data_IF_756674047382
#
_entry.id   IF_756674047382
#
_cell.length_a   1.000
_cell.length_b   1.000
_cell.length_c   1.000
_cell.angle_alpha   90.00
_cell.angle_beta   90.00
_cell.angle_gamma   90.00
#
_symmetry.space_group_name_H-M   'P 1'
#
loop_
_entity.id
_entity.type
_entity.pdbx_description
1 polymer ?
#
# COMPACT_ATOMS: atom_id res chain seq x y z
N UNK A 1 13.02 7.81 -20.71
CA UNK A 1 13.91 6.22 -21.37
C UNK A 1 12.90 5.31 -21.04
N UNK A 2 12.56 4.47 -21.99
CA UNK A 2 11.72 3.10 -22.51
C UNK A 2 12.30 2.36 -22.29
N UNK A 3 12.17 1.38 -20.86
CA UNK A 3 13.20 0.53 -20.53
C UNK A 3 12.89 -0.84 -21.36
N UNK A 4 13.18 -1.48 -22.53
CA UNK A 4 12.84 -2.78 -23.11
C UNK A 4 12.71 -3.54 -22.63
N UNK A 5 11.44 -3.83 -22.77
CA UNK A 5 10.88 -5.26 -22.18
C UNK A 5 11.53 -6.40 -23.30
N UNK A 6 12.52 -7.04 -23.20
CA UNK A 6 13.47 -7.49 -23.83
C UNK A 6 13.79 -8.89 -22.71
N UNK A 7 12.73 -9.56 -22.72
CA UNK A 7 12.81 -11.15 -22.37
C UNK A 7 11.98 -11.65 -21.78
N UNK A 8 10.46 -11.38 -21.89
CA UNK A 8 8.94 -11.99 -21.53
C UNK A 8 9.21 -13.33 -22.20
N UNK A 9 9.71 -14.08 -23.40
CA UNK A 9 10.17 -15.14 -24.24
C UNK A 9 10.37 -16.61 -23.14
N UNK A 10 11.75 -15.56 -23.03
CA UNK A 10 12.59 -16.75 -22.26
C UNK A 10 12.13 -16.62 -21.05
N UNK A 11 11.63 -16.15 -20.09
CA UNK A 11 11.17 -16.27 -18.83
C UNK A 11 9.81 -17.37 -19.03
N UNK A 12 9.11 -16.75 -20.06
CA UNK A 12 7.76 -18.07 -19.88
C UNK A 12 8.42 -19.23 -20.24
N UNK A 13 9.65 -19.55 -21.45
CA UNK A 13 9.90 -20.78 -22.05
C UNK A 13 10.28 -21.60 -20.87
N UNK A 14 11.19 -20.40 -19.50
CA UNK A 14 11.96 -21.22 -18.19
C UNK A 14 10.48 -21.87 -17.87
N UNK A 15 9.96 -21.49 -17.72
CA UNK A 15 8.11 -21.70 -16.53
C UNK A 15 7.73 -22.69 -17.33
N UNK A 16 7.44 -23.04 -18.56
CA UNK A 16 7.41 -24.08 -19.38
C UNK A 16 7.91 -25.27 -19.14
N UNK A 17 9.53 -25.55 -19.04
CA UNK A 17 10.59 -26.09 -18.74
C UNK A 17 10.62 -26.74 -17.25
N UNK A 18 10.27 -25.72 -15.94
CA UNK A 18 10.07 -25.92 -14.74
C UNK A 18 8.70 -26.89 -14.90
N UNK A 19 7.56 -26.55 -15.31
CA UNK A 19 6.51 -27.38 -15.69
C UNK A 19 6.60 -28.77 -15.97
N UNK A 20 7.31 -28.94 -16.89
CA UNK A 20 7.68 -30.56 -17.45
C UNK A 20 8.65 -31.22 -16.89
N UNK A 21 9.70 -30.37 -16.20
CA UNK A 21 10.31 -31.43 -15.95
C UNK A 21 9.81 -31.89 -14.26
N UNK A 22 8.88 -31.10 -13.95
CA UNK A 22 7.88 -31.44 -12.31
C UNK A 22 7.05 -32.38 -12.89
N UNK A 23 5.77 -32.42 -14.21
CA UNK A 23 5.48 -33.45 -14.58
C UNK A 23 5.89 -34.50 -14.72
N UNK A 24 7.57 -34.73 -15.58
CA UNK A 24 8.20 -35.72 -16.02
C UNK A 24 8.87 -36.15 -14.78
N UNK A 25 8.97 -35.60 -13.15
CA UNK A 25 9.91 -36.46 -12.70
C UNK A 25 11.87 -36.29 -12.90
N UNK A 26 11.87 -35.23 -13.41
CA UNK A 26 12.84 -34.89 -14.12
C UNK A 26 13.70 -33.71 -13.32
N UNK A 27 15.35 -33.74 -13.96
CA UNK A 27 15.83 -32.44 -13.13
C UNK A 27 15.58 -31.52 -13.29
N UNK A 28 15.29 -30.16 -12.67
CA UNK A 28 14.78 -28.77 -12.41
C UNK A 28 15.64 -27.99 -13.35
N UNK A 29 15.18 -27.38 -14.54
CA UNK A 29 16.28 -26.31 -15.51
C UNK A 29 16.86 -25.30 -14.42
N UNK A 30 18.27 -24.89 -14.94
CA UNK A 30 18.53 -23.85 -14.49
C UNK A 30 18.58 -22.40 -14.80
N UNK A 31 18.31 -21.58 -14.37
CA UNK A 31 17.60 -20.47 -14.24
C UNK A 31 18.49 -19.47 -15.10
N UNK A 32 18.77 -19.39 -17.05
CA UNK A 32 19.83 -19.35 -17.96
C UNK A 32 19.73 -17.63 -17.88
N UNK A 33 18.98 -16.57 -17.13
CA UNK A 33 19.08 -14.95 -17.26
C UNK A 33 20.32 -14.30 -16.26
N UNK A 34 21.49 -13.91 -17.15
CA UNK A 34 21.92 -13.14 -15.89
C UNK A 34 21.38 -11.89 -16.01
N UNK A 35 20.74 -11.38 -14.91
CA UNK A 35 20.21 -10.15 -14.74
C UNK A 35 21.13 -9.10 -14.63
N UNK A 36 21.24 -7.77 -15.25
CA UNK A 36 22.20 -7.03 -15.39
C UNK A 36 22.47 -6.56 -13.78
N UNK A 37 23.66 -7.21 -13.11
CA UNK A 37 24.03 -6.72 -11.92
C UNK A 37 24.12 -5.10 -11.90
N UNK A 38 23.35 -4.06 -11.26
CA UNK A 38 23.19 -3.08 -11.25
C UNK A 38 24.19 -2.39 -11.05
N UNK A 39 25.27 -2.06 -12.02
CA UNK A 39 26.57 -1.10 -11.62
C UNK A 39 26.08 0.13 -10.70
N UNK A 40 26.22 -0.05 -9.44
CA UNK A 40 26.26 0.85 -8.05
C UNK A 40 27.19 1.83 -8.45
N UNK A 41 27.07 2.37 -9.05
CA UNK A 41 28.05 3.97 -8.94
C UNK A 41 27.66 4.93 -9.58
N UNK A 42 26.21 5.54 -9.43
CA UNK A 42 25.72 6.33 -10.12
C UNK A 42 25.89 6.99 -8.65
N UNK A 43 26.70 8.22 -8.83
CA UNK A 43 27.27 9.31 -7.45
C UNK A 43 26.04 10.18 -7.44
N UNK A 44 24.67 9.11 -7.06
CA UNK A 44 23.63 10.13 -6.96
C UNK A 44 24.23 10.75 -5.05
N UNK A 45 23.63 11.86 -5.36
CA UNK A 45 23.76 12.49 -3.72
C UNK A 45 23.03 11.41 -3.04
N UNK A 46 23.45 11.24 -1.90
CA UNK A 46 22.71 10.44 -0.79
C UNK A 46 20.82 10.76 -1.21
N UNK A 47 20.00 10.06 -1.04
CA UNK A 47 19.35 9.99 -1.21
C UNK A 47 18.33 10.39 0.22
N UNK A 48 19.44 10.10 1.27
CA UNK A 48 18.56 10.42 2.77
C UNK A 48 19.36 11.67 3.18
N UNK A 49 18.37 12.62 3.60
CA UNK A 49 18.66 14.17 3.85
C UNK A 49 18.83 14.08 5.57
N UNK A 50 18.13 12.76 6.33
CA UNK A 50 18.25 13.14 8.02
C UNK A 50 18.39 11.14 8.16
N UNK A 51 18.57 10.97 9.26
CA UNK A 51 18.44 9.66 9.80
C UNK A 51 18.32 9.97 11.41
N UNK A 52 17.43 9.10 11.78
CA UNK A 52 17.61 8.92 13.45
C UNK A 52 17.12 7.45 13.61
N UNK A 53 17.93 6.63 14.39
CA UNK A 53 18.16 5.33 14.60
C UNK A 53 16.92 5.25 15.69
N UNK A 54 16.35 3.58 15.62
CA UNK A 54 15.24 3.61 16.77
C UNK A 54 15.14 4.08 18.21
N UNK A 55 15.82 3.91 18.62
CA UNK A 55 16.22 4.73 20.15
C UNK A 55 15.13 3.87 20.86
N UNK A 56 14.95 5.23 21.72
CA UNK A 56 13.96 5.51 22.71
C UNK A 56 12.85 5.56 22.28
N UNK A 57 12.15 5.69 21.20
CA UNK A 57 11.67 5.83 20.24
C UNK A 57 10.54 4.27 19.47
N UNK A 58 11.71 3.88 19.75
CA UNK A 58 10.98 2.43 18.89
C UNK A 58 11.05 2.27 17.45
N UNK A 59 11.10 3.10 16.77
CA UNK A 59 11.53 3.07 15.47
C UNK A 59 11.98 3.87 14.69
N UNK A 60 13.13 3.61 13.81
CA UNK A 60 14.00 4.53 13.07
C UNK A 60 13.04 5.55 11.86
N UNK A 61 13.97 6.59 12.14
CA UNK A 61 13.27 7.44 11.22
C UNK A 61 14.25 8.23 10.32
N UNK A 62 13.79 8.07 8.80
CA UNK A 62 14.12 8.65 7.48
C UNK A 62 13.37 9.88 6.73
N UNK A 63 14.45 10.83 6.22
CA UNK A 63 13.87 11.74 5.75
C UNK A 63 14.78 11.39 4.48
N UNK A 64 13.52 11.42 3.13
CA UNK A 64 14.31 10.70 1.83
C UNK A 64 14.13 11.91 0.54
N UNK A 65 15.11 12.43 0.13
CA UNK A 65 14.27 13.57 -1.35
C UNK A 65 13.78 12.51 -2.30
N UNK A 66 12.38 12.93 -2.51
CA UNK A 66 11.79 12.68 -3.79
C UNK A 66 11.44 13.55 -4.81
N UNK A 67 12.63 13.60 -5.52
CA UNK A 67 12.14 15.01 -6.48
C UNK A 67 12.44 16.25 -5.75
N UNK A 68 11.87 17.52 -7.17
CA UNK A 68 12.42 18.45 -6.24
C UNK A 68 11.43 19.33 -5.27
N UNK A 69 10.00 19.35 -5.27
CA UNK A 69 9.29 19.49 -4.13
C UNK A 69 8.63 18.44 -3.38
N UNK A 70 9.00 17.71 -2.99
CA UNK A 70 8.98 16.05 -2.24
C UNK A 70 9.89 15.50 -1.44
N UNK A 71 9.59 15.28 0.04
CA UNK A 71 10.21 14.69 0.71
C UNK A 71 9.50 13.06 0.87
N UNK A 72 10.12 12.06 1.38
CA UNK A 72 9.38 10.97 2.01
C UNK A 72 9.98 10.99 3.30
N UNK A 73 8.79 10.81 4.02
CA UNK A 73 8.90 10.42 5.41
C UNK A 73 8.97 8.97 5.72
N UNK A 74 10.05 8.08 6.26
CA UNK A 74 9.89 6.83 6.62
C UNK A 74 10.41 6.21 7.43
N UNK A 75 9.28 5.45 8.12
CA UNK A 75 9.26 5.48 9.44
C UNK A 75 10.08 3.97 9.68
N UNK A 76 10.76 2.85 8.48
CA UNK A 76 11.87 2.50 8.58
C UNK A 76 10.96 0.75 9.20
N UNK A 77 9.98 0.42 8.89
CA UNK A 77 8.93 -0.14 8.97
C UNK A 77 9.16 -1.43 8.15
N UNK A 78 9.94 -2.38 8.67
CA UNK A 78 10.30 -3.65 7.83
C UNK A 78 9.20 -4.19 7.67
N UNK A 79 9.10 -5.04 9.31
CA UNK A 79 7.80 -5.51 9.82
C UNK A 79 6.48 -4.68 9.91
N UNK A 80 5.87 -4.81 9.36
CA UNK A 80 4.55 -3.61 9.49
C UNK A 80 3.79 -4.42 10.91
N UNK A 81 3.91 -3.23 11.67
CA UNK A 81 2.98 -3.44 13.01
C UNK A 81 1.84 -1.92 13.21
N UNK A 82 0.90 -2.12 13.38
CA UNK A 82 -0.13 -1.09 13.93
C UNK A 82 0.70 -0.05 14.96
N UNK A 83 1.39 -0.23 16.04
CA UNK A 83 1.90 0.37 16.65
C UNK A 83 2.90 1.29 16.02
N UNK A 84 3.58 0.90 15.30
CA UNK A 84 4.73 1.66 14.18
C UNK A 84 4.08 2.69 13.21
N UNK A 85 2.63 2.54 12.94
CA UNK A 85 2.28 3.83 11.87
C UNK A 85 1.80 4.67 12.96
N UNK A 86 1.50 4.58 14.14
CA UNK A 86 0.88 5.42 15.27
C UNK A 86 1.75 6.68 15.57
N UNK A 87 3.05 7.03 15.44
CA UNK A 87 3.77 7.70 15.31
C UNK A 87 3.59 8.60 13.70
N UNK A 88 3.38 8.12 12.53
CA UNK A 88 2.65 8.72 11.27
C UNK A 88 2.14 9.52 11.52
N UNK A 89 0.78 8.43 12.20
CA UNK A 89 -0.43 9.61 12.31
C UNK A 89 -0.21 10.73 13.33
N UNK A 90 0.83 10.54 14.31
CA UNK A 90 0.68 11.57 15.17
C UNK A 90 1.51 12.80 14.64
N UNK A 91 2.44 12.50 13.42
CA UNK A 91 3.21 14.07 13.16
C UNK A 91 2.01 14.13 12.00
N UNK A 92 1.22 13.62 11.40
CA UNK A 92 0.15 13.70 10.15
C UNK A 92 -1.22 14.95 10.91
N UNK A 93 -1.04 14.93 12.32
CA UNK A 93 -2.03 15.39 12.94
C UNK A 93 -1.25 17.27 13.51
N UNK A 94 -0.23 16.64 13.90
CA UNK A 94 0.83 17.99 14.15
C UNK A 94 0.63 18.96 12.80
N UNK A 95 0.91 18.08 11.70
CA UNK A 95 1.07 18.90 10.60
C UNK A 95 -0.47 19.73 10.37
N UNK A 96 -1.27 18.78 10.90
CA UNK A 96 -2.98 19.75 10.11
C UNK A 96 -2.81 20.31 11.31
N UNK A 97 -2.87 20.45 12.30
CA UNK A 97 -3.02 21.44 13.21
C UNK A 97 -1.94 22.75 13.09
N UNK A 98 -0.87 22.56 12.41
CA UNK A 98 -0.13 23.61 12.57
C UNK A 98 -1.19 24.76 12.10
N UNK A 99 -0.47 25.84 12.77
CA UNK A 99 -1.37 26.98 12.26
C UNK A 99 -1.16 27.62 10.93
N UNK A 100 -2.11 28.08 10.31
CA UNK A 100 -2.54 28.91 8.86
C UNK A 100 -1.42 29.53 8.78
N UNK A 101 -1.00 30.49 9.73
CA UNK A 101 -0.53 31.89 9.02
C UNK A 101 0.91 31.20 9.25
N UNK A 102 1.40 30.05 10.04
CA UNK A 102 2.93 29.25 9.78
C UNK A 102 3.96 29.68 8.57
N UNK A 103 4.92 29.70 8.73
CA UNK A 103 5.72 29.58 7.68
C UNK A 103 5.43 27.89 6.99
N UNK A 104 5.35 26.86 7.91
CA UNK A 104 5.10 25.17 7.71
C UNK A 104 3.96 25.19 6.59
N UNK A 105 2.73 25.55 7.25
CA UNK A 105 1.56 25.34 6.60
C UNK A 105 1.16 25.70 5.66
N UNK A 106 1.85 27.62 5.63
CA UNK A 106 2.09 28.35 3.90
C UNK A 106 3.36 27.37 3.17
N UNK A 107 3.98 26.80 3.46
CA UNK A 107 5.42 26.00 2.62
C UNK A 107 4.23 25.05 2.21
N UNK A 108 3.26 23.96 2.96
CA UNK A 108 3.02 22.71 2.63
C UNK A 108 1.93 22.53 1.64
N UNK A 109 1.88 22.11 0.21
CA UNK A 109 0.85 21.99 -0.60
C UNK A 109 -0.04 20.93 -0.12
N UNK A 110 0.54 19.48 -0.04
CA UNK A 110 -0.17 18.64 0.02
C UNK A 110 0.96 17.08 1.32
N UNK A 111 0.24 16.61 2.13
CA UNK A 111 0.43 15.28 2.73
C UNK A 111 0.01 14.33 2.11
N UNK A 112 0.50 13.40 2.07
CA UNK A 112 -0.09 11.71 1.33
C UNK A 112 0.55 10.73 1.99
N UNK A 113 -0.71 10.18 2.95
CA UNK A 113 -0.16 9.03 3.66
C UNK A 113 -0.02 7.70 3.24
N UNK A 114 0.73 6.65 3.67
CA UNK A 114 0.84 5.44 3.60
C UNK A 114 1.02 4.45 4.82
N UNK A 115 1.01 3.18 4.67
CA UNK A 115 1.13 2.45 5.34
C UNK A 115 3.24 2.71 5.99
N UNK A 116 3.39 3.05 7.37
CA UNK A 116 4.68 3.71 7.74
C UNK A 116 5.71 4.46 6.49
N UNK A 117 4.77 4.97 5.95
CA UNK A 117 5.82 6.34 5.51
C UNK A 117 4.70 7.21 4.89
N UNK A 118 5.31 8.62 5.03
CA UNK A 118 4.12 9.79 4.14
C UNK A 118 5.00 10.47 3.44
N UNK A 119 4.83 10.82 2.20
CA UNK A 119 4.88 11.81 1.39
C UNK A 119 4.58 13.40 1.87
N UNK A 120 5.87 14.58 1.71
CA UNK A 120 5.27 15.82 2.20
C UNK A 120 5.93 16.26 0.93
N UNK A 121 4.49 16.92 0.01
CA UNK A 121 4.39 17.72 -0.67
C UNK A 121 4.74 19.55 -0.66
N UNK A 122 5.94 20.24 -0.84
CA UNK A 122 6.38 21.54 -0.54
C UNK A 122 6.58 22.36 -1.13
N UNK A 123 6.62 24.12 -1.30
CA UNK A 123 6.76 24.86 -2.23
C UNK A 123 8.29 25.37 -1.54
N UNK A 124 9.26 24.48 -2.43
CA UNK A 124 10.54 25.17 -2.03
C UNK A 124 11.35 26.72 -2.56
N UNK A 125 10.21 27.65 -2.89
CA UNK A 125 10.04 28.89 -2.76
C UNK A 125 9.54 29.47 -1.59
N UNK A 126 8.92 28.79 -1.19
CA UNK A 126 8.83 29.49 0.59
C UNK A 126 9.49 28.94 1.37
N UNK A 127 10.00 27.30 1.61
CA UNK A 127 10.77 27.28 2.29
C UNK A 127 11.89 26.31 1.75
N UNK A 128 13.06 25.93 2.27
CA UNK A 128 14.18 25.62 1.83
C UNK A 128 13.99 24.45 2.40
N UNK A 129 14.69 23.16 1.32
CA UNK A 129 14.47 21.87 1.82
C UNK A 129 15.46 21.94 3.37
N UNK A 130 16.34 22.00 3.53
CA UNK A 130 16.84 22.00 4.90
C UNK A 130 16.48 22.64 5.32
N UNK A 131 15.38 23.33 5.76
CA UNK A 131 14.63 24.37 6.28
C UNK A 131 13.35 23.12 7.05
N UNK A 132 13.01 22.39 5.83
CA UNK A 132 12.03 21.79 6.20
C UNK A 132 12.22 20.44 6.90
N UNK A 133 13.42 19.51 6.17
CA UNK A 133 14.01 18.79 7.17
C UNK A 133 14.35 18.70 8.62
N UNK A 134 14.84 19.88 9.28
CA UNK A 134 15.02 20.68 10.38
C UNK A 134 13.39 20.65 11.11
N UNK A 135 12.63 21.29 10.50
CA UNK A 135 11.34 21.83 11.22
C UNK A 135 10.86 19.62 11.60
N UNK A 136 10.88 19.28 10.53
CA UNK A 136 9.70 17.99 10.20
C UNK A 136 10.79 16.89 11.15
N UNK A 137 11.89 16.84 10.95
CA UNK A 137 12.63 15.95 12.32
C UNK A 137 12.62 16.58 13.68
N UNK A 138 12.93 17.93 14.17
CA UNK A 138 12.54 18.32 15.68
C UNK A 138 10.87 17.96 15.69
N UNK A 139 9.33 18.18 14.98
CA UNK A 139 8.15 17.83 15.25
C UNK A 139 8.70 16.48 15.33
N UNK A 140 9.03 15.13 14.50
CA UNK A 140 9.01 13.56 14.74
C UNK A 140 9.99 13.54 16.40
N UNK A 141 10.73 13.81 16.72
CA UNK A 141 11.10 13.94 17.63
C UNK A 141 10.85 14.50 19.18
N UNK A 142 9.63 15.36 18.64
CA UNK A 142 8.70 15.49 20.10
C UNK A 142 7.82 14.36 20.20
N UNK A 143 7.64 13.15 18.93
CA UNK A 143 6.33 12.35 19.39
C UNK A 143 6.81 11.47 20.49
N UNK A 144 6.33 11.15 21.50
CA UNK A 144 6.12 10.81 22.72
C UNK A 144 6.92 8.63 22.13
N UNK A 145 7.17 8.16 23.11
CA UNK A 145 7.54 6.57 22.58
C UNK A 145 6.13 5.95 21.98
N UNK A 146 6.60 4.68 21.41
CA UNK A 146 5.30 4.08 20.15
C UNK A 146 4.26 3.68 21.12
N UNK A 147 4.35 2.82 22.42
CA UNK A 147 3.86 2.42 23.17
C UNK A 147 2.72 3.44 24.21
N UNK A 148 2.93 4.29 24.33
CA UNK A 148 2.21 5.55 25.18
C UNK A 148 1.24 6.52 24.20
N UNK A 149 1.53 5.91 22.86
CA UNK A 149 0.44 6.80 21.53
C UNK A 149 -1.07 6.44 21.94
N UNK A 150 -1.97 7.31 22.13
CA UNK A 150 -3.34 7.21 22.05
C UNK A 150 -3.72 7.95 20.83
N UNK A 151 -4.81 7.21 19.84
CA UNK A 151 -4.53 7.58 18.82
C UNK A 151 -6.65 8.37 18.52
N UNK A 152 -7.09 9.35 18.55
CA UNK A 152 -8.42 8.93 18.53
C UNK A 152 -8.94 7.97 17.41
N UNK A 153 -10.00 7.17 17.27
CA UNK A 153 -10.31 6.51 16.21
C UNK A 153 -11.84 6.13 16.52
N UNK A 154 -12.74 6.23 14.98
CA UNK A 154 -14.03 6.09 14.91
C UNK A 154 -14.35 4.75 13.99
N UNK A 155 -15.19 3.88 14.90
CA UNK A 155 -15.61 2.88 14.53
C UNK A 155 -16.48 2.63 12.83
N UNK A 156 -16.37 2.48 12.32
CA UNK A 156 -17.49 2.13 11.25
C UNK A 156 -17.67 1.07 11.01
N UNK A 157 -19.12 0.30 10.99
CA UNK A 157 -19.68 -0.64 10.20
C UNK A 157 -20.20 -0.64 8.74
N UNK A 158 -19.85 -1.33 7.66
CA UNK A 158 -19.85 -1.27 6.30
C UNK A 158 -20.75 -2.92 6.43
N UNK A 159 -21.63 -3.03 5.34
CA UNK A 159 -22.23 -4.34 4.46
C UNK A 159 -21.03 -5.02 3.87
N UNK A 160 -20.86 -5.98 3.21
CA UNK A 160 -20.33 -6.68 2.40
C UNK A 160 -20.53 -7.76 1.24
N UNK A 161 -19.87 -7.86 0.17
CA UNK A 161 -20.88 -8.42 -0.82
C UNK A 161 -19.24 -9.23 -1.89
N UNK A 162 -19.56 -10.67 -1.50
CA UNK A 162 -18.16 -11.83 -1.70
C UNK A 162 -18.71 -12.26 -3.07
N UNK A 163 -19.28 -11.64 -3.89
CA UNK A 163 -20.11 -12.90 -5.22
C UNK A 163 -20.84 -11.46 -6.37
N UNK A 164 -20.55 -10.29 -6.55
CA UNK A 164 -20.65 -9.12 -7.16
C UNK A 164 -20.07 -9.68 -8.75
N UNK A 165 -21.24 -9.83 -9.67
CA UNK A 165 -21.02 -9.66 -10.99
C UNK A 165 -19.73 -8.55 -11.78
N UNK A 166 -20.02 -7.87 -11.26
CA UNK A 166 -18.55 -6.76 -11.66
C UNK A 166 -17.20 -7.14 -11.26
N UNK A 167 -17.06 -8.10 -10.18
CA UNK A 167 -16.10 -8.61 -9.69
C UNK A 167 -15.29 -9.42 -10.93
N UNK A 168 -15.73 -10.55 -11.77
CA UNK A 168 -16.06 -11.25 -12.71
C UNK A 168 -15.91 -10.37 -13.88
N UNK A 169 -16.12 -9.55 -13.99
CA UNK A 169 -16.33 -8.35 -15.58
C UNK A 169 -14.91 -7.76 -15.33
N UNK A 170 -14.28 -7.22 -14.33
CA UNK A 170 -13.15 -6.98 -14.35
C UNK A 170 -11.77 -7.75 -14.69
N UNK A 171 -12.01 -8.96 -13.78
CA UNK A 171 -11.14 -9.94 -14.03
C UNK A 171 -10.96 -10.51 -15.68
N UNK A 172 -11.88 -10.83 -16.23
CA UNK A 172 -12.35 -11.13 -17.91
C UNK A 172 -11.64 -9.69 -18.80
N UNK A 173 -11.85 -8.45 -18.43
CA UNK A 173 -11.51 -7.51 -18.69
C UNK A 173 -9.68 -7.72 -19.13
N UNK A 174 -9.17 -7.87 -17.80
CA UNK A 174 -7.68 -7.66 -16.84
C UNK A 174 -7.27 -8.93 -18.07
N UNK A 175 -7.92 -10.24 -17.94
CA UNK A 175 -7.72 -11.28 -18.58
C UNK A 175 -7.19 -10.92 -20.19
N UNK A 176 -8.23 -10.13 -21.05
CA UNK A 176 -8.29 -10.19 -22.44
C UNK A 176 -7.25 -8.85 -23.25
N UNK A 177 -7.12 -7.70 -21.84
CA UNK A 177 -6.13 -6.49 -21.83
C UNK A 177 -5.28 -6.43 -21.95
N UNK A 178 -4.67 -7.17 -20.88
CA UNK A 178 -3.45 -6.36 -20.13
C UNK A 178 -2.71 -8.27 -20.14
N UNK A 179 -3.42 -9.32 -19.36
CA UNK A 179 -2.28 -10.38 -18.67
C UNK A 179 -3.70 -11.49 -18.90
N UNK A 180 -3.24 -12.50 -19.42
CA UNK A 180 -4.54 -13.88 -19.86
C UNK A 180 -3.83 -14.74 -18.91
N UNK A 181 -2.50 -15.14 -18.42
CA UNK A 181 -2.38 -15.65 -17.48
C UNK A 181 -1.22 -15.07 -16.44
N UNK A 182 -1.79 -16.02 -15.25
CA UNK A 182 -1.27 -15.27 -13.93
C UNK A 182 -1.82 -16.03 -12.73
N UNK A 183 -1.01 -16.82 -11.60
CA UNK A 183 -1.31 -17.50 -10.63
C UNK A 183 -2.70 -17.20 -9.82
N UNK A 184 -2.36 -15.82 -9.74
CA UNK A 184 -4.09 -15.40 -9.42
C UNK A 184 -5.31 -15.31 -10.54
N UNK A 185 -5.03 -15.70 -11.75
CA UNK A 185 -5.99 -15.57 -12.36
C UNK A 185 -6.59 -17.39 -12.67
N UNK A 186 -7.94 -17.28 -12.77
CA UNK A 186 -8.70 -16.34 -13.29
C UNK A 186 -9.68 -16.28 -11.99
N UNK A 187 -9.53 -16.83 -10.83
CA UNK A 187 -10.17 -16.39 -9.35
C UNK A 187 -8.99 -16.16 -8.70
N UNK A 188 -8.84 -14.70 -8.63
CA UNK A 188 -8.52 -14.35 -7.03
C UNK A 188 -8.94 -14.33 -5.84
N UNK A 189 -9.86 -14.93 -5.21
CA UNK A 189 -10.66 -15.44 -4.14
C UNK A 189 -9.92 -17.07 -4.40
N UNK A 190 -9.74 -17.92 -5.08
CA UNK A 190 -9.41 -19.19 -4.67
C UNK A 190 -8.13 -18.82 -4.66
N UNK A 191 -7.17 -18.24 -5.39
CA UNK A 191 -5.85 -17.92 -5.18
C UNK A 191 -5.44 -17.68 -3.93
N UNK A 192 -5.87 -16.72 -3.25
CA UNK A 192 -6.37 -16.18 -1.93
C UNK A 192 -6.34 -16.80 -0.63
N UNK A 193 -7.62 -17.76 -1.02
CA UNK A 193 -7.50 -19.13 -0.33
C UNK A 193 -6.28 -20.32 0.01
N UNK A 194 -6.44 -20.57 -1.74
CA UNK A 194 -5.44 -21.50 -1.48
C UNK A 194 -4.26 -21.03 -0.79
N UNK A 195 -3.27 -19.75 -1.24
CA UNK A 195 -2.48 -19.19 -0.45
C UNK A 195 -2.38 -19.31 0.91
N UNK A 196 -3.63 -19.43 1.54
CA UNK A 196 -3.85 -19.21 3.14
C UNK A 196 -3.81 -20.66 3.99
N UNK A 197 -4.09 -21.65 2.65
CA UNK A 197 -4.87 -22.63 3.68
C UNK A 197 -6.82 -22.32 3.96
N UNK A 198 -7.01 -21.85 3.12
CA UNK A 198 -8.46 -21.67 3.63
C UNK A 198 -9.33 -22.64 2.67
N UNK A 199 -10.15 -23.63 2.85
CA UNK A 199 -10.53 -24.73 2.00
C UNK A 199 -11.77 -24.74 1.58
N UNK A 200 -12.60 -23.38 2.31
CA UNK A 200 -14.30 -22.88 1.46
C UNK A 200 -14.52 -21.75 1.95
N UNK A 201 -14.68 -21.63 1.34
CA UNK A 201 -15.78 -19.87 1.04
C UNK A 201 -16.11 -19.25 2.27
N UNK A 202 -17.06 -20.42 3.18
CA UNK A 202 -17.84 -19.83 4.32
C UNK A 202 -16.62 -19.75 5.42
N UNK A 203 -15.46 -20.18 5.55
CA UNK A 203 -14.55 -20.29 6.35
C UNK A 203 -13.78 -19.08 6.11
N UNK A 204 -13.89 -18.43 4.66
CA UNK A 204 -12.70 -17.01 3.82
C UNK A 204 -14.12 -16.07 4.60
N UNK A 205 -15.22 -16.20 4.32
CA UNK A 205 -15.93 -15.24 5.01
C UNK A 205 -16.12 -14.98 6.49
N UNK A 206 -15.86 -16.06 7.16
CA UNK A 206 -16.12 -15.94 9.03
C UNK A 206 -14.74 -15.51 9.45
N UNK A 207 -13.51 -15.39 8.55
CA UNK A 207 -12.63 -14.64 8.75
C UNK A 207 -12.13 -13.15 8.49
N UNK A 208 -13.75 -12.83 7.58
CA UNK A 208 -13.23 -11.05 6.98
C UNK A 208 -14.89 -10.62 7.53
N UNK A 209 -15.52 -11.37 7.74
CA UNK A 209 -17.06 -11.03 8.40
C UNK A 209 -16.95 -10.66 9.89
N UNK A 210 -16.76 -9.55 10.58
CA UNK A 210 -17.21 -9.17 11.78
C UNK A 210 -15.88 -8.98 12.57
N UNK A 211 -14.73 -8.98 11.66
CA UNK A 211 -13.18 -8.61 12.01
C UNK A 211 -13.04 -7.42 12.25
N UNK A 212 -12.58 -6.56 13.05
CA UNK A 212 -11.85 -4.92 13.27
C UNK A 212 -10.82 -4.50 12.68
N UNK A 213 -10.90 -3.92 11.34
CA UNK A 213 -9.86 -3.54 10.40
C UNK A 213 -9.41 -2.22 11.55
N UNK A 214 -8.05 -1.29 11.04
CA UNK A 214 -7.38 -0.21 11.28
C UNK A 214 -7.28 0.72 10.32
N UNK A 215 -7.74 1.37 9.94
CA UNK A 215 -7.25 1.98 9.09
C UNK A 215 -6.13 2.97 9.23
N UNK A 216 -4.90 2.55 8.45
CA UNK A 216 -3.44 3.33 9.00
C UNK A 216 -3.21 4.17 7.84
N UNK A 217 -3.54 4.44 6.88
CA UNK A 217 -3.51 5.45 6.02
C UNK A 217 -4.89 5.53 4.86
N UNK A 218 -5.06 7.20 4.18
CA UNK A 218 -6.02 7.41 3.21
C UNK A 218 -5.23 7.13 1.98
N UNK A 219 -5.10 6.93 1.22
CA UNK A 219 -4.29 7.21 -0.40
C UNK A 219 -4.93 7.94 -1.21
N UNK A 220 -4.24 8.67 -2.01
CA UNK A 220 -4.42 9.72 -2.94
C UNK A 220 -5.41 9.40 -4.37
N UNK A 221 -5.58 7.89 -4.42
CA UNK A 221 -6.59 7.10 -5.28
C UNK A 221 -7.91 7.21 -4.52
N UNK A 222 -8.50 8.50 -4.67
CA UNK A 222 -9.48 8.51 -4.24
C UNK A 222 -10.42 8.52 -2.89
N UNK A 223 -9.43 8.75 -2.11
CA UNK A 223 -9.83 8.21 -0.60
C UNK A 223 -9.51 7.29 -0.23
N UNK A 224 -9.23 6.19 -0.73
CA UNK A 224 -8.75 4.88 -0.71
C UNK A 224 -8.07 4.40 0.72
N UNK A 225 -8.60 3.75 1.87
CA UNK A 225 -8.47 4.07 2.88
C UNK A 225 -7.13 2.29 2.63
N UNK A 226 -6.23 2.52 3.13
CA UNK A 226 -5.11 1.10 3.54
C UNK A 226 -5.10 0.88 4.71
N UNK A 227 -5.84 -0.38 5.42
CA UNK A 227 -6.52 -1.12 6.71
C UNK A 227 -6.00 -2.71 6.82
N UNK A 228 -5.34 -3.00 7.96
CA UNK A 228 -5.37 -3.71 8.31
C UNK A 228 -5.81 -4.48 9.84
N UNK A 229 -6.01 -5.58 9.44
CA UNK A 229 -6.86 -6.65 10.44
C UNK A 229 -6.28 -6.51 11.51
N UNK A 230 -6.73 -6.37 12.60
CA UNK A 230 -6.34 -5.85 14.26
C UNK A 230 -5.72 -7.46 14.66
N UNK A 231 -6.59 -8.23 14.24
CA UNK A 231 -6.05 -9.65 14.79
C UNK A 231 -5.25 -9.95 13.83
N UNK A 232 -3.69 -10.60 13.63
CA UNK A 232 -2.79 -10.82 13.14
C UNK A 232 -3.17 -12.20 12.75
N UNK A 233 -4.09 -12.87 13.24
CA UNK A 233 -4.27 -14.31 12.76
C UNK A 233 -5.29 -14.31 11.21
N UNK A 234 -5.97 -13.07 11.43
CA UNK A 234 -6.82 -13.25 10.15
C UNK A 234 -6.13 -12.22 9.00
N UNK A 235 -4.75 -12.07 9.27
CA UNK A 235 -4.09 -11.52 8.12
C UNK A 235 -3.78 -12.31 7.20
N UNK A 236 -4.44 -12.04 5.61
CA UNK A 236 -3.76 -13.38 4.27
C UNK A 236 -2.71 -12.66 3.30
N UNK A 237 -2.09 -13.51 3.06
CA UNK A 237 -0.95 -13.68 2.38
C UNK A 237 -1.66 -13.32 0.83
N UNK A 238 -1.26 -12.40 0.36
CA UNK A 238 -1.43 -12.25 -1.58
C UNK A 238 -0.56 -11.60 -2.00
N UNK A 239 -0.39 -11.40 -3.76
CA UNK A 239 0.26 -10.65 -4.57
C UNK A 239 -0.17 -9.61 -5.20
N UNK A 240 0.42 -8.49 -5.58
CA UNK A 240 0.07 -7.51 -6.03
C UNK A 240 -0.19 -8.10 -7.39
N UNK A 241 -1.04 -7.47 -8.23
CA UNK A 241 -1.19 -7.49 -9.24
C UNK A 241 0.26 -7.26 -10.49
N UNK A 242 0.53 -7.92 -11.68
CA UNK A 242 1.68 -7.79 -12.11
C UNK A 242 1.68 -7.96 -13.52
N UNK A 243 1.45 -6.63 -14.79
CA UNK A 243 1.19 -5.50 -13.99
C UNK A 243 -0.26 -5.20 -13.32
N UNK A 244 0.23 -3.73 -13.13
CA UNK A 244 -0.94 -3.62 -12.27
C UNK A 244 -2.37 -2.69 -13.28
N UNK A 245 -3.60 -3.26 -13.07
CA UNK A 245 -4.60 -3.22 -13.99
C UNK A 245 -4.87 -1.96 -14.47
N UNK A 246 -5.19 -1.48 -15.64
CA UNK A 246 -5.19 0.36 -16.07
C UNK A 246 -7.38 0.32 -15.97
N UNK A 247 -8.00 -0.57 -15.45
CA UNK A 247 -9.59 -0.55 -15.04
C UNK A 247 -9.97 -1.56 -14.15
N UNK A 248 -10.10 -0.37 -12.62
CA UNK A 248 -11.47 -0.70 -11.44
C UNK A 248 -12.65 -0.24 -11.42
N UNK A 249 -13.55 -1.35 -11.08
CA UNK A 249 -14.83 -0.72 -10.60
C UNK A 249 -14.34 0.14 -9.23
N UNK A 250 -15.76 1.01 -9.41
CA UNK A 250 -15.95 1.71 -8.10
C UNK A 250 -16.44 0.82 -6.87
N UNK A 251 -16.00 1.24 -5.60
CA UNK A 251 -16.98 0.37 -4.73
C UNK A 251 -16.40 -1.34 -4.48
N UNK A 252 -14.84 -1.43 -4.41
CA UNK A 252 -14.22 -2.87 -4.81
C UNK A 252 -13.36 -2.98 -3.38
N UNK A 253 -13.59 -3.86 -2.82
CA UNK A 253 -12.74 -4.07 -1.34
C UNK A 253 -11.81 -5.36 -1.89
N UNK A 254 -10.15 -5.17 -1.06
CA UNK A 254 -9.55 -6.11 -1.85
C UNK A 254 -8.33 -5.92 -0.53
N UNK A 255 -7.53 -7.34 -0.25
CA UNK A 255 -6.95 -7.72 0.60
C UNK A 255 -5.40 -7.87 -0.18
N UNK A 256 -4.20 -6.86 0.44
CA UNK A 256 -3.16 -6.95 -0.29
C UNK A 256 -1.93 -6.89 0.59
N UNK A 257 -2.28 -8.83 0.72
CA UNK A 257 -0.99 -9.61 1.35
C UNK A 257 -0.78 -9.21 2.83
N UNK A 258 -0.15 -9.87 3.85
CA UNK A 258 -0.12 -9.55 5.29
C UNK A 258 -0.66 -8.25 5.83
N UNK A 259 -0.46 -7.17 5.00
CA UNK A 259 -0.94 -5.90 5.72
C UNK A 259 -1.78 -5.09 4.97
N UNK A 260 -2.62 -4.39 4.25
CA UNK A 260 -3.33 -3.85 3.84
C UNK A 260 -4.57 -4.29 2.88
N UNK A 261 -5.58 -4.42 3.74
CA UNK A 261 -6.85 -4.17 2.98
C UNK A 261 -7.25 -2.71 2.29
N UNK A 262 -7.68 -2.21 1.17
CA UNK A 262 -8.14 -1.26 0.82
C UNK A 262 -9.68 -0.93 0.25
N UNK A 263 -10.13 0.14 0.44
CA UNK A 263 -11.54 0.64 0.42
C UNK A 263 -11.80 1.11 -1.39
N UNK A 264 -11.83 0.96 -1.77
CA UNK A 264 -11.84 1.89 -3.64
C UNK A 264 -13.32 2.78 -3.82
N UNK A 265 -13.20 4.18 -3.85
CA UNK A 265 -14.53 4.88 -3.60
C UNK A 265 -14.90 5.34 -5.54
N UNK A 266 -13.83 4.78 -6.27
CA UNK A 266 -13.82 5.63 -7.65
C UNK A 266 -13.01 4.70 -8.80
N UNK A 267 -13.16 4.73 -9.83
CA UNK A 267 -12.59 3.88 -10.95
C UNK A 267 -11.12 4.49 -11.42
N UNK A 268 -10.10 3.75 -10.38
CA UNK A 268 -8.85 4.36 -10.90
C UNK A 268 -8.10 3.09 -11.42
N UNK A 269 -7.15 3.28 -12.40
CA UNK A 269 -5.90 2.19 -12.56
C UNK A 269 -5.45 1.99 -11.56
N UNK A 270 -5.49 0.20 -11.40
CA UNK A 270 -5.22 -0.80 -9.51
C UNK A 270 -4.64 -1.83 -9.94
N UNK A 271 -3.58 -2.34 -9.46
CA UNK A 271 -3.06 -3.59 -9.56
C UNK A 271 -3.85 -4.81 -8.77
N UNK A 272 -5.14 -4.45 -8.14
CA UNK A 272 -5.60 -5.34 -7.26
C UNK A 272 -7.15 -5.66 -7.11
N UNK A 273 -7.29 -7.24 -7.09
CA UNK A 273 -9.15 -7.40 -7.14
C UNK A 273 -9.16 -8.89 -5.73
N UNK A 274 -9.98 -8.19 -5.09
CA UNK A 274 -10.90 -9.69 -4.55
C UNK A 274 -12.35 -9.25 -3.57
N UNK A 275 -12.99 -8.31 -4.66
CA UNK A 275 -14.95 -8.33 -3.55
C UNK A 275 -15.28 -7.32 -4.03
N UNK A 276 -16.42 -6.87 -4.70
CA UNK A 276 -17.53 -6.04 -5.61
C UNK A 276 -18.05 -5.45 -4.49
N UNK A 277 -18.12 -4.40 -4.16
CA UNK A 277 -19.40 -3.58 -3.12
C UNK A 277 -20.10 -3.01 -4.35
N UNK A 278 -21.37 -2.37 -4.50
CA UNK A 278 -22.31 -1.20 -5.11
C UNK A 278 -22.67 0.08 -3.81
N UNK A 279 -22.39 1.14 -4.34
CA UNK A 279 -23.08 1.91 -3.57
C UNK A 279 -23.80 2.81 -4.54
N UNK A 280 -24.71 2.76 -5.37
CA UNK A 280 -26.02 2.92 -6.46
C UNK A 280 -26.61 3.97 -4.90
N UNK A 281 -26.76 4.95 -4.79
CA UNK A 281 -27.09 6.36 -4.17
C UNK A 281 -26.55 6.82 -2.04
N UNK A 282 -25.69 7.27 -2.59
CA UNK A 282 -25.46 8.86 -2.27
C UNK A 282 -24.04 9.20 -2.11
N UNK A 283 -24.16 10.59 -2.39
CA UNK A 283 -23.25 11.78 -3.07
C UNK A 283 -23.10 12.44 -1.42
N UNK A 284 -22.74 11.55 -0.45
CA UNK A 284 -22.31 12.20 0.97
C UNK A 284 -21.24 12.31 1.40
N UNK A 285 -20.86 13.93 1.46
CA UNK A 285 -19.66 14.02 2.26
C UNK A 285 -19.63 13.31 3.26
N UNK A 286 -18.14 13.10 3.97
CA UNK A 286 -18.31 12.52 4.85
C UNK A 286 -18.46 14.06 6.13
N UNK A 287 -19.31 13.95 6.58
CA UNK A 287 -20.17 15.26 7.69
C UNK A 287 -19.44 14.45 8.91
N UNK A 288 -18.14 14.61 9.48
CA UNK A 288 -18.07 14.45 11.10
C UNK A 288 -19.49 15.41 11.75
N UNK A 289 -20.29 14.80 12.12
CA UNK A 289 -21.24 14.84 13.09
C UNK A 289 -20.92 14.64 14.45
N UNK A 290 -20.35 16.04 15.02
CA UNK A 290 -19.48 16.06 16.14
C UNK A 290 -21.00 16.20 17.00
N UNK A 291 -20.72 14.78 18.14
CA UNK A 291 -21.52 15.36 19.38
C UNK A 291 -20.32 13.91 20.55
#
# INVERSE_FOLDING_TARGET
>A
MVRQWLSSSSREAFLDELENAKNNSADLPVFRENLPVANEIIATKDTILFHRPSGDKGVPFFIRQAGEKMLILDFGVEDFTLVKNGRQRVLEMQLKEEPRESLLAKSLIRIECCSGAMAVIYEPTIISQTRLVEILSHMESGIPPTDSLKIESTLYRLPICFDHSAIAHCMERYMRSQRSQAPYLPDNTAYLMKANCIDSLEQFKANVVGQTQVVTAVSFLCANTLSVNLDPRTRFKTGKFNPARTHSLPKVLWDQGSSVTQYIQLTPPVGILSGAWDFQTYVGTLLVDSK
#
